data_IF_193471641445
#
_entry.id   IF_193471641445
#
_cell.length_a   1.000
_cell.length_b   1.000
_cell.length_c   1.000
_cell.angle_alpha   90.00
_cell.angle_beta   90.00
_cell.angle_gamma   90.00
#
_symmetry.space_group_name_H-M   'P 1'
#
loop_
_entity.id
_entity.type
_entity.pdbx_description
1 polymer ?
#
# COMPACT_ATOMS: atom_id res chain seq x y z
N UNK A 1 4.87 1.76 -20.49
CA UNK A 1 6.34 1.45 -20.49
C UNK A 1 7.16 0.66 -19.73
N UNK A 2 7.82 0.02 -19.76
CA UNK A 2 8.47 -0.90 -18.87
C UNK A 2 9.67 -0.76 -17.71
N UNK A 3 9.72 0.57 -17.70
CA UNK A 3 10.87 1.17 -17.06
C UNK A 3 10.34 1.09 -15.54
N UNK A 4 8.90 1.08 -15.30
CA UNK A 4 8.13 1.55 -14.26
C UNK A 4 8.39 0.13 -13.52
N UNK A 5 8.32 -0.64 -14.33
CA UNK A 5 8.04 -2.39 -13.20
C UNK A 5 9.48 -2.50 -12.78
N UNK A 6 10.23 -1.97 -13.78
CA UNK A 6 11.71 -2.22 -13.13
C UNK A 6 12.21 -1.38 -11.98
N UNK A 7 11.49 -0.10 -11.97
CA UNK A 7 11.85 0.77 -10.81
C UNK A 7 11.09 0.21 -8.92
N UNK A 8 9.99 -0.38 -9.78
CA UNK A 8 9.34 -0.52 -8.62
C UNK A 8 9.99 -1.94 -8.13
N UNK A 9 10.28 -3.08 -8.65
CA UNK A 9 11.04 -3.89 -8.32
C UNK A 9 12.70 -3.53 -7.67
N UNK A 10 12.87 -2.64 -7.92
CA UNK A 10 14.47 -2.42 -7.30
C UNK A 10 13.74 -1.47 -6.05
N UNK A 11 13.16 -0.60 -5.80
CA UNK A 11 12.18 0.02 -4.81
C UNK A 11 12.13 -1.10 -3.28
N UNK A 12 11.48 -2.27 -4.26
CA UNK A 12 11.01 -3.45 -3.35
C UNK A 12 12.26 -4.05 -2.62
N UNK A 13 12.98 -4.55 -3.41
CA UNK A 13 14.46 -5.04 -3.20
C UNK A 13 15.04 -4.33 -2.13
N UNK A 14 15.28 -3.04 -2.18
CA UNK A 14 15.75 -2.20 -0.92
C UNK A 14 15.03 -1.94 0.31
N UNK A 15 14.06 -1.90 0.02
CA UNK A 15 13.13 -2.13 1.31
C UNK A 15 13.13 -3.61 1.94
N UNK A 16 13.06 -4.19 1.51
CA UNK A 16 12.57 -5.59 1.84
C UNK A 16 14.39 -5.77 2.25
N UNK A 17 15.28 -5.85 1.84
CA UNK A 17 16.52 -5.66 2.52
C UNK A 17 16.97 -4.94 3.93
N UNK A 18 16.39 -3.57 4.33
CA UNK A 18 16.62 -3.11 4.55
C UNK A 18 15.65 -3.62 5.69
N UNK A 19 14.84 -3.91 5.96
CA UNK A 19 13.81 -4.42 7.02
C UNK A 19 14.27 -5.24 8.03
N UNK A 20 14.29 -4.97 9.27
CA UNK A 20 15.03 -5.37 10.26
C UNK A 20 13.91 -5.84 11.43
N UNK A 21 13.88 -6.29 12.62
CA UNK A 21 12.79 -6.10 13.42
C UNK A 21 13.02 -5.52 14.29
N UNK A 22 14.17 -4.66 14.00
CA UNK A 22 14.24 -3.16 15.14
C UNK A 22 13.65 -1.66 14.31
N UNK A 23 13.42 -2.14 13.46
CA UNK A 23 12.74 -0.94 12.22
C UNK A 23 11.53 -0.41 11.65
N UNK A 24 11.07 -0.06 11.77
CA UNK A 24 9.23 0.32 10.77
C UNK A 24 9.71 1.22 9.79
N UNK A 25 8.72 0.43 8.50
CA UNK A 25 8.72 1.09 7.25
C UNK A 25 7.76 1.95 7.04
N UNK A 26 7.27 2.95 6.90
CA UNK A 26 6.07 3.57 6.45
C UNK A 26 6.34 3.80 5.12
N UNK A 27 5.55 3.05 4.52
CA UNK A 27 5.12 2.86 2.50
C UNK A 27 3.91 3.80 2.36
N UNK A 28 3.93 4.88 1.16
CA UNK A 28 3.15 5.63 1.29
C UNK A 28 2.74 5.88 -0.44
N UNK A 29 2.19 4.99 -0.96
CA UNK A 29 1.69 4.43 -2.42
C UNK A 29 0.07 5.04 -2.90
N UNK A 30 0.16 5.34 -4.10
CA UNK A 30 -1.20 5.16 -4.34
C UNK A 30 -1.42 4.07 -6.04
N UNK A 31 0.09 3.03 -6.08
CA UNK A 31 -0.20 2.11 -7.10
C UNK A 31 -0.53 0.78 -5.97
N UNK A 32 -1.20 0.32 -6.36
CA UNK A 32 -1.65 -0.78 -5.79
C UNK A 32 -0.53 -2.30 -5.68
N UNK A 33 0.28 -1.94 -7.40
CA UNK A 33 1.06 -3.15 -8.13
C UNK A 33 2.45 -3.01 -6.72
N UNK A 34 2.81 -2.24 -6.42
CA UNK A 34 3.75 -1.90 -5.36
C UNK A 34 3.98 -2.96 -4.37
N UNK A 35 2.67 -3.29 -3.70
CA UNK A 35 2.32 -3.94 -2.80
C UNK A 35 2.10 -5.67 -3.42
N UNK A 36 2.00 -5.63 -4.24
CA UNK A 36 2.42 -7.06 -4.70
C UNK A 36 4.16 -7.65 -4.58
N UNK A 37 4.73 -6.50 -4.68
CA UNK A 37 6.29 -6.71 -4.02
C UNK A 37 6.99 -6.53 -3.06
N UNK A 38 6.26 -6.14 -1.96
CA UNK A 38 6.43 -5.46 -1.02
C UNK A 38 4.80 -5.98 0.46
N UNK A 39 4.63 -7.12 0.95
CA UNK A 39 3.63 -7.46 1.86
C UNK A 39 4.02 -6.74 2.99
N UNK A 40 2.82 -5.78 3.12
CA UNK A 40 2.74 -4.68 4.40
C UNK A 40 2.18 -5.62 5.46
N UNK A 41 2.25 -5.45 6.79
CA UNK A 41 1.96 -6.29 8.02
C UNK A 41 0.35 -5.19 8.26
N UNK A 42 0.61 -3.78 7.93
CA UNK A 42 -0.40 -2.95 8.01
C UNK A 42 -1.09 -2.12 6.89
N UNK A 43 -2.35 -2.11 6.32
CA UNK A 43 -2.65 -0.72 5.37
C UNK A 43 -3.86 0.15 5.95
N UNK A 44 -3.16 1.60 5.42
CA UNK A 44 -4.08 2.34 6.36
C UNK A 44 -4.62 3.10 4.68
N UNK A 45 -5.96 3.69 4.82
CA UNK A 45 -6.60 4.99 4.01
C UNK A 45 -6.75 5.84 4.61
N UNK A 46 -5.69 6.72 3.94
CA UNK A 46 -5.76 8.31 4.24
C UNK A 46 -6.89 9.03 3.28
N UNK A 47 -7.88 9.63 3.77
CA UNK A 47 -8.71 10.58 3.05
C UNK A 47 -9.48 12.05 4.28
N UNK A 48 -9.50 12.76 3.23
CA UNK A 48 -9.36 13.97 4.14
C UNK A 48 -8.42 14.37 5.23
N UNK A 49 -7.41 13.76 5.28
CA UNK A 49 -6.19 14.04 6.24
C UNK A 49 -6.61 12.84 7.49
N UNK A 50 -7.47 11.91 7.36
CA UNK A 50 -7.45 11.21 8.33
C UNK A 50 -7.30 9.65 7.97
N UNK A 51 -6.67 8.77 8.44
CA UNK A 51 -7.22 7.81 7.98
C UNK A 51 -8.24 6.90 8.89
N UNK A 52 -9.23 6.90 7.75
CA UNK A 52 -10.39 6.63 7.48
C UNK A 52 -11.01 4.83 7.72
N UNK A 53 -9.99 4.40 7.36
CA UNK A 53 -10.30 2.76 7.49
C UNK A 53 -8.64 1.84 7.47
N UNK A 54 -8.40 1.25 8.48
CA UNK A 54 -7.18 0.35 8.82
C UNK A 54 -7.63 -1.69 8.14
N UNK A 55 -6.54 -1.87 7.75
CA UNK A 55 -6.99 -3.43 7.85
C UNK A 55 -5.15 -3.99 7.43
N UNK A 56 -4.85 -5.15 7.15
CA UNK A 56 -4.09 -6.05 6.87
C UNK A 56 -3.77 -5.85 5.32
N UNK A 57 -3.50 -6.88 4.87
CA UNK A 57 -2.68 -6.76 3.08
C UNK A 57 -4.36 -7.27 2.71
N UNK A 58 -5.72 -7.55 2.91
CA UNK A 58 -6.27 -8.27 2.50
C UNK A 58 -7.31 -6.86 2.03
N UNK A 59 -7.04 -6.08 2.69
CA UNK A 59 -7.42 -4.26 2.68
C UNK A 59 -6.84 -4.22 1.02
N UNK A 60 -6.10 -3.99 0.79
CA UNK A 60 -5.33 -3.27 -0.67
C UNK A 60 -5.76 -4.13 -1.57
N UNK A 61 -6.32 -5.41 -1.19
CA UNK A 61 -6.74 -6.47 -2.53
C UNK A 61 -8.15 -5.92 -2.67
N UNK A 62 -9.16 -5.97 -2.09
CA UNK A 62 -10.28 -5.03 -1.53
C UNK A 62 -10.34 -3.68 -2.66
N UNK A 63 -9.29 -2.76 -2.08
CA UNK A 63 -8.63 -1.92 -2.61
C UNK A 63 -9.07 -1.96 -4.61
N UNK A 64 -8.46 -3.14 -5.08
CA UNK A 64 -7.82 -3.20 -5.60
C UNK A 64 -9.45 -3.88 -6.90
N UNK A 65 -9.92 -4.54 -6.10
CA UNK A 65 -11.06 -5.20 -6.82
C UNK A 65 -11.97 -3.64 -6.69
N UNK A 66 -12.10 -3.12 -5.89
CA UNK A 66 -13.32 -2.20 -5.69
C UNK A 66 -13.52 -0.91 -6.10
N UNK A 67 -11.91 -0.27 -6.20
CA UNK A 67 -11.87 1.31 -5.82
C UNK A 67 -11.80 1.71 -4.32
N UNK A 68 -11.50 3.21 -4.19
CA UNK A 68 -11.92 3.79 -3.24
C UNK A 68 -13.23 3.86 -2.33
N UNK A 69 -14.08 4.05 -3.86
CA UNK A 69 -15.14 4.85 -3.63
C UNK A 69 -16.63 3.82 -2.02
N UNK A 70 -16.44 3.09 -2.29
CA UNK A 70 -17.40 2.35 -1.27
C UNK A 70 -16.54 2.74 -0.22
N UNK A 71 -15.31 2.96 0.29
CA UNK A 71 -14.92 3.75 1.77
C UNK A 71 -15.19 4.86 1.96
N UNK A 72 -15.38 5.85 0.96
CA UNK A 72 -15.41 7.75 0.74
C UNK A 72 -17.23 7.32 1.01
N UNK A 73 -17.97 6.68 0.30
CA UNK A 73 -19.37 7.02 0.15
C UNK A 73 -20.00 6.41 1.40
N UNK A 74 -19.12 5.90 2.35
CA UNK A 74 -19.58 5.54 3.77
C UNK A 74 -19.34 6.25 5.05
N UNK A 75 -18.45 8.05 4.37
CA UNK A 75 -17.84 8.18 4.95
C UNK A 75 -19.16 9.80 5.25
N UNK A 76 -19.42 9.82 4.17
CA UNK A 76 -20.32 11.22 3.32
C UNK A 76 -21.93 10.68 3.94
#
# INVERSE_FOLDING_TARGET
SGLDIDALRIVAEGVNKLKTPQNATILVTHYQRLLDYIIPDFVHVLYKGKIVKSGNKDLALELEERGYDWIISALD
#
